data_IF_857955851296
#
_entry.id   IF_857955851296
#
_cell.length_a   1.000
_cell.length_b   1.000
_cell.length_c   1.000
_cell.angle_alpha   90.00
_cell.angle_beta   90.00
_cell.angle_gamma   90.00
#
_symmetry.space_group_name_H-M   'P 1'
#
loop_
_entity.id
_entity.type
_entity.pdbx_description
1 polymer ?
#
# COMPACT_ATOMS: atom_id res chain seq x y z
N UNK A 1 -8.07 10.64 -15.72
CA UNK A 1 -8.86 9.79 -16.19
C UNK A 1 -9.46 9.02 -15.42
N UNK A 2 -9.67 8.51 -13.95
CA UNK A 2 -10.11 7.50 -13.57
C UNK A 2 -11.51 7.91 -13.48
N UNK A 3 -11.72 8.94 -13.04
CA UNK A 3 -13.03 9.82 -12.47
C UNK A 3 -14.17 9.65 -13.31
N UNK A 4 -13.88 10.25 -14.96
CA UNK A 4 -14.27 10.30 -16.00
C UNK A 4 -14.58 8.78 -16.41
N UNK A 5 -13.78 7.93 -16.16
CA UNK A 5 -14.22 6.64 -16.46
C UNK A 5 -15.63 6.08 -15.53
N UNK A 6 -15.32 6.50 -14.21
CA UNK A 6 -16.20 6.02 -12.93
C UNK A 6 -17.82 6.62 -13.58
N UNK A 7 -17.80 8.00 -14.12
CA UNK A 7 -19.24 8.22 -14.29
C UNK A 7 -19.81 7.67 -15.52
N UNK A 8 -18.81 7.40 -17.01
CA UNK A 8 -19.12 6.74 -17.64
C UNK A 8 -20.22 5.26 -17.93
N UNK A 9 -19.31 4.48 -16.64
CA UNK A 9 -19.79 3.02 -16.31
C UNK A 9 -20.96 3.66 -15.72
N UNK A 10 -20.94 4.56 -14.82
CA UNK A 10 -22.54 4.52 -13.38
C UNK A 10 -23.68 4.70 -14.81
N UNK A 11 -23.08 5.66 -15.93
CA UNK A 11 -23.92 6.05 -16.70
C UNK A 11 -24.61 4.77 -17.49
N UNK A 12 -23.59 3.98 -17.76
CA UNK A 12 -24.32 2.31 -19.18
C UNK A 12 -25.17 2.00 -17.84
N UNK A 13 -24.67 1.50 -16.58
CA UNK A 13 -25.88 1.31 -15.67
C UNK A 13 -26.67 1.07 -15.54
N UNK A 14 -27.17 2.52 -15.42
CA UNK A 14 -28.03 3.18 -15.01
C UNK A 14 -29.04 2.66 -16.58
N UNK A 15 -28.79 3.03 -17.48
CA UNK A 15 -29.23 2.50 -18.84
C UNK A 15 -29.57 1.38 -19.22
N UNK A 16 -28.57 0.60 -18.76
CA UNK A 16 -28.70 -1.24 -18.42
C UNK A 16 -30.48 -1.19 -17.41
N UNK A 17 -30.32 -0.72 -15.87
CA UNK A 17 -30.91 -1.59 -15.40
C UNK A 17 -32.38 -0.45 -15.07
N UNK A 18 -32.48 0.63 -15.84
CA UNK A 18 -33.47 1.20 -15.86
C UNK A 18 -34.14 1.75 -17.05
N UNK A 19 -35.48 0.81 -17.51
CA UNK A 19 -36.21 0.94 -18.81
C UNK A 19 -36.43 2.33 -18.55
N UNK A 20 -36.61 3.09 -20.13
CA UNK A 20 -36.66 3.94 -20.43
C UNK A 20 -36.01 5.77 -20.21
N UNK A 21 -34.88 5.34 -19.56
CA UNK A 21 -33.92 5.94 -18.81
C UNK A 21 -33.97 7.12 -19.73
N UNK A 22 -33.71 7.58 -20.74
CA UNK A 22 -33.27 7.92 -21.90
C UNK A 22 -34.55 9.00 -22.68
N UNK A 23 -35.56 8.48 -22.23
CA UNK A 23 -37.17 8.75 -22.59
C UNK A 23 -37.28 9.90 -21.86
N UNK A 24 -37.83 11.42 -22.64
CA UNK A 24 -37.72 12.74 -21.96
C UNK A 24 -38.92 12.59 -21.27
N UNK A 25 -40.26 12.37 -21.43
CA UNK A 25 -40.97 12.48 -21.15
C UNK A 25 -41.28 11.61 -19.66
N UNK A 26 -41.02 10.63 -19.55
CA UNK A 26 -40.65 10.10 -18.24
C UNK A 26 -39.77 10.04 -17.36
N UNK A 27 -38.76 10.74 -18.09
CA UNK A 27 -37.53 11.49 -17.12
C UNK A 27 -37.75 13.07 -16.90
N UNK A 28 -38.71 13.52 -17.23
CA UNK A 28 -39.13 14.42 -17.21
C UNK A 28 -40.29 14.40 -15.60
N UNK A 29 -40.84 13.39 -15.61
CA UNK A 29 -41.69 13.07 -14.25
C UNK A 29 -40.90 12.96 -12.99
N UNK A 30 -40.00 12.02 -13.62
CA UNK A 30 -38.99 11.59 -12.14
C UNK A 30 -37.98 12.64 -11.78
N UNK A 31 -37.66 13.43 -12.39
CA UNK A 31 -37.03 14.86 -11.92
C UNK A 31 -37.80 15.64 -11.08
N UNK A 32 -38.73 15.48 -10.83
CA UNK A 32 -39.91 16.97 -10.31
C UNK A 32 -39.45 16.60 -9.07
N UNK A 33 -39.58 17.65 -7.98
CA UNK A 33 -39.25 17.72 -6.40
C UNK A 33 -40.65 16.81 -5.90
N UNK A 34 -40.72 16.53 -4.52
CA UNK A 34 -41.23 15.75 -3.47
C UNK A 34 -42.54 16.60 -3.42
N UNK A 35 -43.68 16.45 -3.45
CA UNK A 35 -45.14 17.12 -3.13
C UNK A 35 -46.08 16.40 -2.57
N UNK A 36 -46.99 16.82 -1.86
CA UNK A 36 -48.16 16.48 -1.76
C UNK A 36 -47.89 15.37 0.03
N UNK A 37 -48.78 14.68 -0.09
CA UNK A 37 -48.80 13.55 0.67
C UNK A 37 -47.73 12.44 1.10
N UNK A 38 -47.18 11.77 2.19
CA UNK A 38 -46.02 10.63 2.10
C UNK A 38 -46.40 9.76 0.93
N UNK A 39 -47.25 9.30 0.57
CA UNK A 39 -47.82 8.31 0.03
C UNK A 39 -47.95 8.61 -1.73
N UNK A 40 -47.92 10.06 -1.95
CA UNK A 40 -47.85 10.65 -3.10
C UNK A 40 -46.32 10.35 -3.73
N UNK A 41 -45.05 10.32 -3.06
CA UNK A 41 -44.16 10.56 -3.43
C UNK A 41 -43.08 9.23 -3.02
N UNK A 42 -43.42 8.56 -1.70
CA UNK A 42 -42.78 7.53 -1.54
C UNK A 42 -42.30 6.45 -2.49
N UNK A 43 -43.23 5.89 -3.34
CA UNK A 43 -42.81 5.08 -4.95
C UNK A 43 -41.64 5.60 -5.24
N UNK A 44 -41.51 6.43 -5.40
CA UNK A 44 -40.43 8.15 -6.08
C UNK A 44 -39.25 8.13 -5.42
N UNK A 45 -39.48 8.12 -3.73
CA UNK A 45 -38.20 7.79 -2.78
C UNK A 45 -37.82 6.30 -3.00
N UNK A 46 -38.47 5.46 -2.99
CA UNK A 46 -37.76 4.03 -2.83
C UNK A 46 -37.22 3.74 -4.15
N UNK A 47 -37.84 4.01 -5.32
CA UNK A 47 -36.90 4.34 -6.40
C UNK A 47 -35.44 4.83 -6.89
N UNK A 48 -35.16 5.79 -5.84
CA UNK A 48 -33.78 6.71 -6.29
C UNK A 48 -33.23 6.19 -4.97
N UNK A 49 -33.27 5.79 -3.94
CA UNK A 49 -33.07 4.79 -2.47
C UNK A 49 -32.01 3.68 -3.29
N UNK A 50 -32.87 2.95 -3.66
CA UNK A 50 -32.67 1.57 -4.22
C UNK A 50 -31.89 1.74 -5.70
N UNK A 51 -32.01 2.22 -6.42
CA UNK A 51 -30.83 2.63 -7.79
C UNK A 51 -29.52 3.24 -6.94
N UNK A 52 -29.47 4.27 -5.85
CA UNK A 52 -28.06 4.55 -5.29
C UNK A 52 -27.61 3.35 -4.43
N UNK A 53 -28.46 2.77 -4.17
CA UNK A 53 -27.78 1.76 -3.36
C UNK A 53 -27.22 0.44 -4.21
N UNK A 54 -28.12 -0.52 -5.40
CA UNK A 54 -27.46 -0.63 -6.27
C UNK A 54 -26.30 -0.59 -6.81
N UNK A 55 -26.30 0.71 -7.57
CA UNK A 55 -24.90 1.31 -7.92
C UNK A 55 -23.91 0.94 -7.26
N UNK A 56 -24.19 1.51 -6.05
CA UNK A 56 -22.86 2.01 -4.91
C UNK A 56 -22.62 0.33 -4.49
N UNK A 57 -23.77 -0.47 -4.65
CA UNK A 57 -23.23 -2.05 -3.83
C UNK A 57 -22.35 -2.64 -5.48
N UNK A 58 -22.92 -2.26 -6.81
CA UNK A 58 -22.22 -2.81 -8.07
C UNK A 58 -20.85 -2.29 -8.10
N UNK A 59 -20.63 -1.12 -7.75
CA UNK A 59 -19.41 -0.39 -7.92
C UNK A 59 -18.16 -0.17 -6.69
N UNK A 60 -18.67 -1.20 -5.58
CA UNK A 60 -18.10 -0.58 -4.54
C UNK A 60 -17.90 0.28 -3.68
N UNK A 61 -19.36 1.93 -4.25
CA UNK A 61 -18.88 2.96 -3.65
C UNK A 61 -18.99 3.18 -2.15
N UNK A 62 -18.14 3.14 -1.02
CA UNK A 62 -18.20 3.53 -0.25
C UNK A 62 -18.33 5.19 0.42
N UNK A 63 -17.33 5.66 -0.08
CA UNK A 63 -17.32 7.02 -0.23
C UNK A 63 -18.52 7.85 -1.38
N UNK A 64 -19.01 8.56 -1.07
CA UNK A 64 -19.70 9.43 -2.21
C UNK A 64 -19.73 10.56 -2.10
N UNK A 65 -19.77 11.84 -2.68
CA UNK A 65 -19.83 13.37 -3.06
C UNK A 65 -21.71 13.45 -3.40
N UNK A 66 -22.75 14.02 -2.27
CA UNK A 66 -23.65 14.32 -3.05
C UNK A 66 -23.84 15.01 -3.96
N UNK A 67 -23.12 15.82 -4.17
CA UNK A 67 -22.67 16.47 -5.93
C UNK A 67 -22.50 15.40 -6.99
N UNK A 68 -21.99 14.47 -6.81
CA UNK A 68 -21.64 13.18 -7.41
C UNK A 68 -22.74 12.72 -8.20
N UNK A 69 -23.77 12.62 -6.87
CA UNK A 69 -25.08 11.66 -7.28
C UNK A 69 -25.86 12.37 -8.11
N UNK A 70 -26.19 13.50 -7.77
CA UNK A 70 -26.78 14.87 -8.70
C UNK A 70 -26.09 15.29 -10.12
N UNK A 71 -25.04 15.36 -10.31
CA UNK A 71 -24.60 16.15 -11.45
C UNK A 71 -23.40 15.49 -11.95
N UNK A 72 -23.33 13.92 -11.42
CA UNK A 72 -22.17 13.07 -12.43
C UNK A 72 -23.10 11.76 -12.97
N UNK A 73 -24.18 11.11 -11.58
CA UNK A 73 -24.72 10.27 -12.06
C UNK A 73 -26.31 9.97 -12.85
N UNK A 74 -26.67 11.55 -11.55
CA UNK A 74 -28.04 11.08 -12.65
C UNK A 74 -28.81 12.63 -13.07
N UNK A 75 -27.54 13.31 -13.57
CA UNK A 75 -27.70 14.79 -14.43
C UNK A 75 -27.87 14.04 -16.24
N UNK A 76 -28.80 14.52 -16.67
CA UNK A 76 -29.33 14.55 -18.12
C UNK A 76 -29.28 15.72 -18.50
N UNK A 77 -28.75 16.51 -19.72
CA UNK A 77 -28.86 17.86 -20.25
C UNK A 77 -28.95 19.21 -19.44
N UNK A 78 -27.68 18.56 -17.92
CA UNK A 78 -27.50 20.01 -17.22
C UNK A 78 -28.76 19.82 -16.17
N UNK A 79 -29.70 18.75 -16.29
CA UNK A 79 -30.82 19.17 -15.15
C UNK A 79 -30.14 17.99 -14.28
N UNK A 80 -30.60 17.99 -12.91
CA UNK A 80 -30.52 16.97 -12.00
C UNK A 80 -32.10 16.79 -11.46
N UNK A 81 -32.08 15.63 -10.72
CA UNK A 81 -33.30 15.54 -10.04
C UNK A 81 -33.62 16.52 -9.17
N UNK A 82 -34.94 17.07 -9.12
CA UNK A 82 -35.07 17.98 -8.08
C UNK A 82 -34.80 17.34 -6.75
N UNK A 83 -35.78 16.32 -6.41
CA UNK A 83 -35.64 15.34 -5.32
C UNK A 83 -34.57 14.78 -4.30
N UNK A 84 -33.65 15.00 -4.94
CA UNK A 84 -32.18 13.84 -4.81
C UNK A 84 -31.81 14.21 -3.33
N UNK A 85 -32.40 15.54 -2.92
CA UNK A 85 -31.98 16.34 -1.46
C UNK A 85 -32.68 15.67 -0.51
N UNK A 86 -33.87 15.70 -0.92
CA UNK A 86 -34.85 15.03 -0.13
C UNK A 86 -34.18 13.48 0.02
N UNK A 87 -34.34 12.83 -0.98
CA UNK A 87 -34.01 11.27 -0.53
C UNK A 87 -33.01 11.14 0.05
N UNK A 88 -31.39 11.84 -0.08
CA UNK A 88 -30.29 11.49 0.69
C UNK A 88 -30.78 12.43 2.22
N UNK A 89 -31.31 13.18 2.24
CA UNK A 89 -31.75 13.18 3.42
C UNK A 89 -33.01 12.12 4.36
N UNK A 90 -33.55 11.65 3.83
CA UNK A 90 -34.72 10.65 4.11
C UNK A 90 -33.71 9.07 4.42
N UNK A 91 -32.99 8.93 3.57
CA UNK A 91 -31.74 7.68 3.72
C UNK A 91 -30.96 7.83 4.63
N UNK A 92 -30.50 9.66 4.99
CA UNK A 92 -29.50 9.83 6.50
C UNK A 92 -30.73 9.20 7.72
N UNK A 93 -32.09 9.58 7.48
CA UNK A 93 -32.78 9.33 9.00
C UNK A 93 -32.91 8.14 8.68
N UNK A 94 -33.18 7.46 7.76
CA UNK A 94 -33.50 6.01 8.10
C UNK A 94 -31.94 4.73 8.25
N UNK A 95 -30.80 5.60 7.94
CA UNK A 95 -29.46 4.65 8.55
C UNK A 95 -28.53 3.99 7.61
N UNK A 96 -29.37 4.52 6.44
CA UNK A 96 -28.96 3.78 4.91
C UNK A 96 -27.31 5.10 4.41
N UNK A 97 -27.63 6.12 5.01
CA UNK A 97 -26.15 7.09 4.94
C UNK A 97 -25.59 7.90 6.20
N UNK A 98 -24.77 8.03 6.54
CA UNK A 98 -23.39 8.07 7.53
C UNK A 98 -22.85 9.46 7.35
N UNK A 99 -23.01 10.53 7.54
CA UNK A 99 -21.94 11.88 7.42
C UNK A 99 -20.49 11.61 7.69
N UNK A 100 -19.27 11.43 6.90
CA UNK A 100 -17.98 11.47 7.36
C UNK A 100 -17.83 12.00 8.70
N UNK A 101 -18.82 13.18 9.35
CA UNK A 101 -18.37 13.88 10.17
C UNK A 101 -18.82 13.14 11.62
N UNK A 102 -20.09 12.07 11.15
CA UNK A 102 -21.23 11.51 12.01
C UNK A 102 -19.91 10.06 12.50
N UNK A 103 -19.28 9.94 11.61
CA UNK A 103 -18.19 8.98 12.25
C UNK A 103 -17.54 8.46 13.25
N UNK A 104 -17.51 7.52 13.89
CA UNK A 104 -16.69 7.67 14.68
C UNK A 104 -14.90 7.32 14.89
N UNK A 105 -14.07 8.51 15.39
CA UNK A 105 -12.37 8.89 15.10
C UNK A 105 -12.78 7.16 16.24
N UNK A 106 -11.63 6.25 15.36
CA UNK A 106 -10.78 5.19 16.07
C UNK A 106 -10.12 5.12 16.86
N UNK A 107 -8.99 6.33 17.14
CA UNK A 107 -7.66 6.72 17.46
C UNK A 107 -8.21 7.68 18.51
N UNK A 108 -9.58 7.83 18.98
CA UNK A 108 -10.01 8.49 20.17
C UNK A 108 -10.22 8.05 21.43
N UNK A 109 -10.08 8.53 22.29
CA UNK A 109 -10.06 7.26 23.18
C UNK A 109 -11.27 7.23 24.11
N UNK A 110 -11.57 5.81 24.98
CA UNK A 110 -12.87 5.94 25.33
C UNK A 110 -13.79 6.75 26.08
N UNK A 111 -13.40 8.50 25.90
CA UNK A 111 -14.37 9.15 26.48
C UNK A 111 -15.24 9.48 24.87
N UNK A 112 -13.99 9.88 24.35
CA UNK A 112 -14.86 10.48 22.50
C UNK A 112 -15.90 9.30 22.28
N UNK A 113 -15.73 8.68 22.07
CA UNK A 113 -17.02 7.33 22.59
C UNK A 113 -17.89 7.75 22.94
N UNK A 114 -17.92 7.58 24.23
CA UNK A 114 -19.26 7.68 25.36
C UNK A 114 -19.63 9.05 25.00
N UNK A 115 -19.06 10.32 24.72
CA UNK A 115 -19.33 11.28 24.46
C UNK A 115 -20.42 12.01 23.29
N UNK A 116 -20.42 10.60 22.38
CA UNK A 116 -20.28 10.58 20.67
C UNK A 116 -21.64 9.80 20.63
N UNK A 117 -21.47 8.83 21.61
CA UNK A 117 -22.92 7.91 21.44
C UNK A 117 -23.92 8.46 22.58
N UNK A 118 -23.54 9.31 23.38
CA UNK A 118 -24.56 9.89 24.17
C UNK A 118 -25.50 11.09 23.86
N UNK A 119 -24.34 11.83 22.51
CA UNK A 119 -24.77 12.63 21.56
C UNK A 119 -25.47 12.29 20.61
N UNK A 120 -25.61 11.22 19.84
CA UNK A 120 -26.17 10.77 18.76
C UNK A 120 -27.50 10.12 19.66
N UNK A 121 -27.63 9.56 21.00
CA UNK A 121 -28.92 9.48 21.45
C UNK A 121 -29.77 10.34 22.16
N UNK A 122 -29.27 11.64 22.37
CA UNK A 122 -30.02 12.76 23.13
C UNK A 122 -30.38 13.33 21.47
N UNK A 123 -31.25 12.89 20.80
CA UNK A 123 -31.64 13.68 19.33
C UNK A 123 -30.34 14.13 18.97
N UNK A 124 -30.87 14.07 17.59
CA UNK A 124 -30.67 14.63 16.24
C UNK A 124 -31.24 15.47 16.16
N UNK A 125 -30.77 16.76 17.30
CA UNK A 125 -31.53 18.21 17.30
C UNK A 125 -31.21 18.63 16.11
N UNK A 126 -32.02 19.27 15.53
CA UNK A 126 -32.72 19.79 13.96
C UNK A 126 -31.13 20.48 13.61
N UNK A 127 -30.26 19.29 12.93
CA UNK A 127 -28.86 20.10 12.14
C UNK A 127 -29.53 19.94 11.01
N UNK A 128 -29.78 21.81 10.80
CA UNK A 128 -30.32 22.26 9.30
C UNK A 128 -30.07 21.23 8.25
N UNK A 129 -31.02 21.11 7.51
CA UNK A 129 -31.10 19.96 6.65
C UNK A 129 -30.15 20.61 5.23
N UNK A 130 -29.44 22.01 5.31
CA UNK A 130 -28.39 22.56 4.52
C UNK A 130 -27.14 22.12 4.91
N UNK A 131 -27.02 21.51 5.70
CA UNK A 131 -25.82 20.53 6.21
C UNK A 131 -25.59 19.58 5.54
N UNK A 132 -25.89 18.67 4.47
CA UNK A 132 -26.06 18.24 3.81
C UNK A 132 -25.43 18.67 2.37
N UNK A 133 -25.64 20.39 2.04
CA UNK A 133 -24.78 20.87 1.02
C UNK A 133 -23.53 21.58 1.52
N UNK A 134 -22.46 20.87 2.69
CA UNK A 134 -21.40 20.87 2.38
C UNK A 134 -20.92 19.53 1.73
N UNK A 135 -20.14 19.93 0.66
CA UNK A 135 -19.64 18.86 -0.43
C UNK A 135 -18.57 18.02 0.79
N UNK A 136 -18.80 17.60 1.75
CA UNK A 136 -18.31 16.03 2.36
C UNK A 136 -18.83 14.45 1.86
N UNK A 137 -17.99 14.09 1.99
CA UNK A 137 -18.38 12.65 1.51
C UNK A 137 -19.49 11.97 2.41
N UNK A 138 -20.42 11.80 1.91
CA UNK A 138 -21.58 10.64 2.53
C UNK A 138 -20.50 9.14 2.59
N UNK A 139 -20.92 8.55 3.23
CA UNK A 139 -20.71 6.82 3.68
C UNK A 139 -22.03 6.20 3.54
N UNK A 140 -21.97 5.15 2.48
CA UNK A 140 -23.03 4.04 2.92
C UNK A 140 -23.02 3.33 3.29
N UNK A 141 -23.99 2.85 4.10
CA UNK A 141 -23.81 2.08 5.37
C UNK A 141 -24.00 0.48 5.18
N UNK A 142 -24.88 0.14 4.06
CA UNK A 142 -24.65 -1.31 3.57
C UNK A 142 -23.54 -1.47 2.82
N UNK A 143 -23.17 -0.68 1.86
CA UNK A 143 -21.75 -1.37 1.43
C UNK A 143 -20.46 -1.14 2.40
N UNK A 144 -20.41 -0.35 3.08
CA UNK A 144 -19.18 -0.24 4.23
C UNK A 144 -20.07 -1.31 4.97
N UNK A 145 -20.75 -2.24 5.48
CA UNK A 145 -20.91 -3.28 6.27
C UNK A 145 -20.35 -5.03 5.71
N UNK A 146 -21.07 -4.73 4.30
CA UNK A 146 -20.42 -5.91 3.06
C UNK A 146 -18.88 -5.68 2.90
N UNK A 147 -18.44 -4.69 3.26
CA UNK A 147 -17.07 -4.40 2.78
C UNK A 147 -16.24 -4.79 4.31
N UNK A 148 -16.60 -4.74 5.19
CA UNK A 148 -16.29 -4.72 6.71
C UNK A 148 -16.62 -6.38 6.97
N UNK A 149 -17.57 -7.03 5.89
CA UNK A 149 -17.37 -8.54 6.88
C UNK A 149 -16.78 -9.17 5.28
N UNK A 150 -15.94 -8.49 4.42
CA UNK A 150 -15.42 -9.30 3.48
C UNK A 150 -13.42 -9.31 4.03
N UNK A 151 -13.76 -7.97 4.67
CA UNK A 151 -12.37 -7.51 4.98
C UNK A 151 -12.03 -8.75 6.38
N UNK A 152 -12.90 -8.99 7.38
CA UNK A 152 -13.60 -10.03 8.37
C UNK A 152 -13.05 -11.24 7.99
N UNK A 153 -13.51 -11.43 6.91
CA UNK A 153 -13.71 -12.76 6.18
C UNK A 153 -12.21 -13.13 5.82
N UNK A 154 -12.01 -11.94 5.52
CA UNK A 154 -10.19 -11.67 4.58
C UNK A 154 -8.86 -12.73 5.36
N UNK A 155 -9.14 -12.13 6.36
CA UNK A 155 -8.53 -12.10 8.01
C UNK A 155 -9.08 -13.28 8.54
N UNK A 156 -10.24 -14.27 8.56
CA UNK A 156 -10.21 -15.51 9.14
C UNK A 156 -9.75 -16.39 8.30
N UNK A 157 -9.07 -16.35 7.15
CA UNK A 157 -8.64 -17.36 6.17
C UNK A 157 -7.35 -17.77 6.58
N UNK A 158 -6.83 -16.46 6.87
CA UNK A 158 -5.25 -16.64 7.41
C UNK A 158 -5.15 -16.92 8.95
N UNK A 159 -6.43 -17.04 9.42
CA UNK A 159 -6.50 -17.10 11.12
C UNK A 159 -7.22 -17.85 12.09
N UNK A 160 -7.00 -19.15 12.69
CA UNK A 160 -7.32 -20.16 13.37
C UNK A 160 -7.84 -19.85 14.54
N UNK A 161 -7.86 -18.65 15.09
CA UNK A 161 -8.12 -17.91 16.69
C UNK A 161 -9.39 -16.87 16.59
N UNK A 162 -10.04 -16.71 17.73
CA UNK A 162 -10.90 -16.43 18.09
C UNK A 162 -10.50 -14.59 17.62
N UNK A 163 -9.58 -14.05 17.99
CA UNK A 163 -9.22 -12.56 17.57
C UNK A 163 -7.80 -12.84 17.18
N UNK A 164 -7.71 -11.54 16.23
CA UNK A 164 -6.38 -11.10 15.28
C UNK A 164 -6.04 -9.58 15.68
N UNK A 165 -4.78 -9.41 15.65
CA UNK A 165 -3.90 -8.44 15.82
C UNK A 165 -3.15 -8.59 14.57
N UNK A 166 -3.37 -6.81 14.03
CA UNK A 166 -2.63 -7.01 12.38
C UNK A 166 -1.88 -5.24 13.03
N UNK A 167 -1.09 -4.66 12.35
CA UNK A 167 -0.73 -3.53 11.58
C UNK A 167 -1.44 -3.08 11.10
N UNK A 168 -1.44 -1.10 11.49
CA UNK A 168 -2.29 -0.54 10.61
C UNK A 168 -2.18 -0.56 8.96
N UNK A 169 -1.08 -0.77 8.79
CA UNK A 169 -0.49 -0.73 6.80
C UNK A 169 -1.09 -1.89 6.33
N UNK A 170 -1.12 -3.25 6.84
CA UNK A 170 -1.76 -4.20 6.74
C UNK A 170 -3.24 -4.32 6.78
N UNK A 171 -3.91 -3.74 7.78
CA UNK A 171 -4.84 -3.37 7.95
C UNK A 171 -5.54 -2.38 6.52
N UNK A 172 -5.28 -1.43 6.25
CA UNK A 172 -4.71 -0.34 5.13
C UNK A 172 -5.09 -1.04 3.67
N UNK A 173 -4.13 -2.44 3.48
CA UNK A 173 -4.01 -2.67 2.39
C UNK A 173 -4.75 -3.72 2.14
N UNK A 174 -5.68 -4.36 3.08
CA UNK A 174 -6.54 -5.17 3.15
C UNK A 174 -8.14 -4.17 2.78
N UNK A 175 -8.13 -3.09 3.52
CA UNK A 175 -9.12 -2.35 3.05
C UNK A 175 -9.22 -1.64 1.39
N UNK A 176 -7.88 -1.54 1.22
CA UNK A 176 -7.66 -0.92 -0.30
C UNK A 176 -7.28 0.80 -0.10
N UNK A 177 -6.65 0.88 0.92
CA UNK A 177 -6.73 2.63 1.63
C UNK A 177 -6.86 3.18 2.12
N UNK A 178 -6.19 4.19 3.31
CA UNK A 178 -6.44 4.74 4.38
C UNK A 178 -7.64 5.41 4.83
N UNK A 179 -8.85 5.93 4.07
CA UNK A 179 -9.96 6.34 3.99
C UNK A 179 -11.00 4.91 4.39
N UNK A 180 -10.51 4.07 3.43
CA UNK A 180 -11.90 2.94 3.95
C UNK A 180 -11.13 2.14 4.74
N UNK A 181 -10.48 2.21 5.21
CA UNK A 181 -9.99 1.31 6.45
C UNK A 181 -10.45 2.14 7.58
N UNK A 182 -9.92 3.80 7.65
CA UNK A 182 -10.76 4.43 8.99
C UNK A 182 -12.21 4.27 8.72
N UNK A 183 -13.26 4.29 7.70
CA UNK A 183 -14.29 4.51 7.85
C UNK A 183 -14.87 2.53 7.97
N UNK A 184 -13.99 1.58 7.66
CA UNK A 184 -14.23 0.35 8.81
C UNK A 184 -14.11 0.11 9.53
N UNK A 185 -13.30 -0.04 10.06
CA UNK A 185 -12.60 0.55 11.80
C UNK A 185 -13.40 0.92 12.44
N UNK A 186 -14.13 2.33 12.33
CA UNK A 186 -15.30 3.30 13.10
C UNK A 186 -16.46 2.51 13.06
N UNK A 187 -16.61 1.69 11.89
CA UNK A 187 -18.03 0.64 11.93
C UNK A 187 -17.46 -0.42 12.91
N UNK A 188 -16.57 -1.65 12.51
CA UNK A 188 -16.36 -2.57 13.44
C UNK A 188 -15.92 -2.12 15.17
N UNK A 189 -15.53 -0.90 15.26
CA UNK A 189 -15.61 -0.46 16.62
C UNK A 189 -17.04 -0.38 17.31
N UNK A 190 -18.15 0.64 16.45
CA UNK A 190 -19.18 0.84 16.83
C UNK A 190 -20.02 -0.78 17.01
N UNK A 191 -19.41 -1.75 16.12
CA UNK A 191 -20.10 -3.40 16.93
C UNK A 191 -19.60 -3.99 17.74
N UNK A 192 -18.23 -3.02 17.94
CA UNK A 192 -17.51 -4.46 19.35
C UNK A 192 -16.92 -4.97 18.83
N UNK A 193 -16.49 -4.92 17.59
CA UNK A 193 -15.58 -5.57 16.83
C UNK A 193 -14.26 -5.88 16.36
N UNK A 194 -13.93 -4.20 16.81
CA UNK A 194 -12.38 -3.65 16.68
C UNK A 194 -12.35 -2.84 17.40
N UNK A 195 -10.66 -3.06 18.10
CA UNK A 195 -10.07 -1.62 18.79
C UNK A 195 -8.69 -1.66 18.21
N UNK A 196 -9.03 -0.45 18.47
CA UNK A 196 -7.26 0.40 18.02
C UNK A 196 -6.39 0.38 18.85
N UNK A 197 -5.08 0.11 18.49
CA UNK A 197 -4.20 -0.24 19.32
C UNK A 197 -2.92 0.42 18.44
N UNK A 198 -2.54 1.14 19.84
CA UNK A 198 -1.56 2.39 19.89
C UNK A 198 -0.22 2.66 20.67
N UNK A 199 1.08 2.09 20.65
CA UNK A 199 2.12 1.88 21.75
C UNK A 199 3.36 2.55 21.09
N UNK A 200 3.52 3.80 21.70
CA UNK A 200 4.83 4.78 21.47
C UNK A 200 5.99 4.18 22.51
N UNK A 201 6.78 4.07 21.34
CA UNK A 201 8.30 3.51 22.48
C UNK A 201 9.08 4.34 22.09
N UNK A 202 10.17 3.69 20.93
CA UNK A 202 10.86 5.00 20.09
C UNK A 202 10.57 5.27 18.43
N UNK A 203 9.43 4.24 17.96
CA UNK A 203 8.46 4.75 16.87
C UNK A 203 7.45 4.61 17.22
N UNK A 204 6.52 5.08 17.04
CA UNK A 204 4.80 5.17 17.19
C UNK A 204 4.32 3.63 15.98
N UNK A 205 4.15 3.07 16.34
CA UNK A 205 3.59 1.35 16.31
C UNK A 205 1.47 1.41 16.54
N UNK A 206 1.03 1.85 15.45
CA UNK A 206 -0.36 1.60 14.89
C UNK A 206 -1.15 0.24 14.92
N UNK A 207 -1.84 -0.18 15.39
CA UNK A 207 -2.67 -1.31 14.76
C UNK A 207 -3.41 -1.30 15.38
N UNK A 208 -4.87 -2.78 15.01
CA UNK A 208 -6.06 -3.07 14.80
C UNK A 208 -5.78 -4.43 15.78
N UNK A 209 -6.88 -4.69 16.85
CA UNK A 209 -7.15 -5.71 17.29
C UNK A 209 -8.62 -6.17 17.02
N UNK A 210 -8.99 -7.14 15.87
CA UNK A 210 -9.98 -7.48 15.54
C UNK A 210 -10.72 -9.10 16.33
N UNK A 211 -11.97 -9.03 16.34
CA UNK A 211 -12.35 -10.35 16.44
C UNK A 211 -12.94 -11.17 15.11
N UNK A 212 -12.87 -12.31 14.87
CA UNK A 212 -13.23 -13.26 14.03
C UNK A 212 -14.27 -13.94 13.93
N UNK A 213 -15.31 -13.75 15.36
CA UNK A 213 -16.00 -15.01 15.89
C UNK A 213 -16.54 -13.90 15.68
N UNK A 214 -18.44 -13.99 15.96
CA UNK A 214 -19.22 -13.83 16.16
C UNK A 214 -19.23 -12.72 17.61
N UNK A 215 -18.69 -12.97 18.42
CA UNK A 215 -18.67 -12.29 19.85
C UNK A 215 -18.20 -11.09 19.42
N UNK A 216 -18.14 -10.03 20.82
CA UNK A 216 -17.63 -9.09 21.31
C UNK A 216 -15.83 -9.32 21.32
N UNK A 217 -14.91 -8.45 20.74
CA UNK A 217 -13.62 -8.39 20.83
C UNK A 217 -12.99 -8.11 22.12
N UNK A 218 -12.52 -8.99 23.03
CA UNK A 218 -11.67 -9.15 24.07
C UNK A 218 -10.88 -7.18 24.50
N UNK A 219 -11.02 -7.29 25.88
CA UNK A 219 -9.95 -6.55 26.17
C UNK A 219 -8.52 -6.03 25.25
N UNK A 220 -7.91 -5.18 25.30
CA UNK A 220 -7.15 -4.97 24.92
C UNK A 220 -6.04 -5.23 26.25
N UNK A 221 -4.88 -6.14 25.78
CA UNK A 221 -4.22 -6.86 26.74
C UNK A 221 -3.02 -6.42 26.44
N UNK A 222 -1.55 -6.71 27.77
CA UNK A 222 -0.43 -5.97 27.29
C UNK A 222 0.24 -7.41 26.45
N UNK A 223 -0.05 -8.16 26.28
CA UNK A 223 -0.11 -9.08 25.52
C UNK A 223 -0.35 -8.39 23.58
N UNK A 224 -1.31 -8.26 23.23
CA UNK A 224 -1.71 -7.34 22.51
C UNK A 224 -0.74 -6.46 22.08
N UNK A 225 0.12 -5.52 22.70
CA UNK A 225 1.18 -4.69 22.08
C UNK A 225 2.19 -6.01 21.66
N UNK A 226 2.55 -6.77 22.62
CA UNK A 226 3.50 -7.38 22.38
C UNK A 226 3.22 -8.17 20.82
N UNK A 227 2.25 -8.51 20.56
CA UNK A 227 1.81 -9.15 19.07
C UNK A 227 2.06 -8.67 18.23
N UNK A 228 1.73 -7.04 18.57
CA UNK A 228 1.96 -5.89 17.49
C UNK A 228 3.11 -5.75 17.26
N UNK A 229 3.78 -5.39 18.17
CA UNK A 229 5.19 -5.39 17.73
C UNK A 229 5.80 -6.77 17.42
N UNK A 230 5.62 -7.81 17.51
CA UNK A 230 6.00 -8.79 16.60
C UNK A 230 6.04 -8.48 15.27
N UNK A 231 4.76 -8.45 14.96
CA UNK A 231 4.11 -8.28 13.60
C UNK A 231 4.82 -7.42 12.93
N UNK A 232 4.85 -5.84 13.54
CA UNK A 232 5.30 -5.08 12.76
C UNK A 232 7.49 -5.19 12.59
N UNK A 233 7.65 -6.17 13.35
CA UNK A 233 9.21 -6.09 13.66
C UNK A 233 9.22 -7.39 12.19
N UNK A 234 8.20 -8.61 12.17
CA UNK A 234 8.54 -9.36 10.78
C UNK A 234 8.27 -8.32 9.29
N UNK A 235 6.77 -7.69 9.50
CA UNK A 235 7.22 -6.85 8.10
C UNK A 235 8.50 -5.89 7.90
N UNK A 236 9.25 -5.17 8.97
CA UNK A 236 10.45 -4.64 9.00
C UNK A 236 11.39 -5.63 8.13
N UNK A 237 11.38 -6.79 8.69
CA UNK A 237 12.92 -7.68 8.14
C UNK A 237 12.54 -8.03 7.50
N UNK A 238 11.09 -8.20 6.67
CA UNK A 238 11.01 -8.73 5.56
C UNK A 238 11.28 -7.59 4.60
N UNK A 239 10.62 -6.32 4.43
CA UNK A 239 11.27 -5.24 3.54
C UNK A 239 12.20 -5.22 3.56
N UNK A 240 13.48 -5.62 4.37
CA UNK A 240 14.90 -5.13 4.43
C UNK A 240 15.52 -6.51 3.38
N UNK A 241 15.03 -7.42 3.97
CA UNK A 241 14.59 -8.73 3.26
C UNK A 241 15.12 -8.25 1.90
N UNK A 242 13.79 -7.71 1.15
CA UNK A 242 13.62 -7.44 -0.35
C UNK A 242 14.52 -6.60 -1.02
N UNK A 243 14.82 -5.67 0.23
CA UNK A 243 15.89 -4.52 -0.07
C UNK A 243 17.02 -5.17 -0.79
N UNK A 244 17.76 -6.04 0.40
CA UNK A 244 18.84 -6.97 0.22
C UNK A 244 18.49 -7.56 -1.40
N UNK A 245 17.51 -8.36 -1.44
CA UNK A 245 17.82 -9.04 -2.40
C UNK A 245 17.62 -8.52 -3.55
N UNK A 246 17.04 -7.12 -3.94
CA UNK A 246 16.82 -6.58 -5.11
C UNK A 246 18.98 -6.14 -4.98
N UNK A 247 19.84 -5.92 -4.26
CA UNK A 247 20.83 -5.44 -4.56
C UNK A 247 21.57 -6.30 -4.86
N UNK A 248 21.18 -7.39 -3.65
CA UNK A 248 22.12 -8.54 -4.28
C UNK A 248 22.12 -9.04 -6.15
N UNK A 249 21.27 -9.08 -6.60
CA UNK A 249 20.51 -9.04 -7.91
C UNK A 249 21.49 -8.07 -8.94
N UNK A 250 21.08 -6.52 -8.61
CA UNK A 250 21.92 -5.87 -9.32
C UNK A 250 23.42 -6.10 -8.74
N UNK A 251 24.06 -6.22 -8.07
CA UNK A 251 25.50 -6.51 -7.76
C UNK A 251 25.56 -7.67 -8.38
N UNK A 252 25.09 -8.65 -8.66
CA UNK A 252 25.17 -9.88 -9.44
C UNK A 252 25.25 -9.72 -11.00
N UNK A 253 24.55 -8.85 -11.31
CA UNK A 253 24.38 -8.95 -12.90
C UNK A 253 25.80 -8.03 -12.97
N UNK A 254 26.01 -7.36 -12.30
CA UNK A 254 27.51 -5.95 -12.68
C UNK A 254 28.40 -6.83 -12.39
N UNK A 255 28.51 -7.45 -11.57
CA UNK A 255 29.79 -8.79 -11.52
C UNK A 255 30.09 -9.60 -12.38
N UNK A 256 28.83 -10.28 -13.00
CA UNK A 256 28.80 -11.00 -14.32
C UNK A 256 29.06 -10.21 -15.53
N UNK A 257 28.60 -8.71 -15.55
CA UNK A 257 28.54 -8.46 -16.58
C UNK A 257 30.15 -7.53 -17.22
N UNK A 258 30.90 -7.49 -15.62
CA UNK A 258 32.54 -7.05 -15.48
C UNK A 258 33.21 -8.44 -15.89
N UNK A 259 32.57 -9.16 -15.62
CA UNK A 259 33.50 -11.18 -16.25
C UNK A 259 33.58 -11.02 -17.33
N UNK A 260 31.91 -10.54 -18.00
CA UNK A 260 32.17 -10.90 -19.59
C UNK A 260 32.93 -9.94 -20.45
N UNK A 261 33.02 -8.81 -19.74
CA UNK A 261 33.98 -7.51 -20.15
C UNK A 261 35.26 -7.90 -20.30
N UNK A 262 35.94 -8.59 -19.24
CA UNK A 262 37.12 -9.15 -19.00
C UNK A 262 37.92 -8.17 -17.92
N UNK A 263 37.02 -7.18 -17.45
CA UNK A 263 37.71 -6.76 -16.32
C UNK A 263 37.60 -7.23 -15.05
N UNK A 264 38.52 -7.87 -14.64
CA UNK A 264 38.88 -8.92 -13.54
C UNK A 264 38.98 -8.04 -12.28
N UNK A 265 39.13 -7.01 -12.28
CA UNK A 265 39.15 -5.63 -11.01
C UNK A 265 37.83 -5.53 -10.29
N UNK A 266 37.38 -5.21 -11.24
CA UNK A 266 35.47 -4.48 -11.34
C UNK A 266 34.79 -5.65 -10.99
N UNK A 267 35.29 -7.24 -11.14
CA UNK A 267 34.07 -8.26 -11.44
C UNK A 267 34.47 -8.24 -9.86
N UNK A 268 35.80 -8.47 -8.99
CA UNK A 268 35.99 -8.81 -7.91
C UNK A 268 35.62 -7.96 -6.95
N UNK A 269 35.63 -6.82 -7.30
CA UNK A 269 35.18 -5.59 -6.51
C UNK A 269 33.52 -6.09 -6.22
N UNK A 270 32.54 -6.41 -7.10
CA UNK A 270 31.58 -6.96 -6.91
C UNK A 270 31.17 -8.02 -6.37
N UNK A 271 32.15 -9.16 -6.89
CA UNK A 271 32.31 -10.22 -5.92
C UNK A 271 32.09 -9.96 -4.15
N UNK A 272 32.91 -8.99 -4.06
CA UNK A 272 33.25 -8.18 -2.72
C UNK A 272 31.70 -8.02 -1.53
N UNK A 273 31.36 -7.25 -2.75
CA UNK A 273 30.00 -6.68 -2.16
C UNK A 273 28.60 -7.69 -2.10
N UNK A 274 28.90 -8.94 -3.24
CA UNK A 274 27.62 -9.72 -3.50
C UNK A 274 28.03 -11.18 -2.17
N UNK A 275 28.99 -11.04 -1.70
CA UNK A 275 29.60 -12.02 0.07
C UNK A 275 29.10 -11.32 1.06
N UNK A 276 29.23 -9.89 1.18
CA UNK A 276 28.90 -8.98 2.19
C UNK A 276 27.67 -8.85 2.31
N UNK A 277 26.44 -8.64 0.91
CA UNK A 277 24.91 -8.81 0.65
C UNK A 277 24.49 -10.53 1.30
N UNK A 278 25.14 -11.26 0.60
CA UNK A 278 24.98 -12.86 0.98
C UNK A 278 24.76 -13.01 2.82
N UNK A 279 25.66 -12.65 3.61
CA UNK A 279 26.34 -12.65 4.52
C UNK A 279 24.74 -11.66 5.29
N UNK A 280 24.72 -10.71 5.03
CA UNK A 280 23.81 -9.21 5.56
C UNK A 280 21.99 -10.38 5.63
N UNK A 281 22.22 -10.99 4.24
CA UNK A 281 20.65 -11.44 3.76
C UNK A 281 20.42 -12.66 4.54
N UNK A 282 21.59 -13.33 5.16
CA UNK A 282 21.30 -14.56 6.36
C UNK A 282 21.21 -14.34 7.21
N UNK A 283 21.87 -13.21 7.77
CA UNK A 283 21.44 -12.55 8.82
C UNK A 283 19.82 -12.44 9.27
N UNK A 284 19.58 -11.28 8.18
CA UNK A 284 17.87 -10.82 8.42
C UNK A 284 17.02 -12.60 8.04
N UNK A 285 17.22 -13.18 7.33
CA UNK A 285 16.58 -14.20 7.61
C UNK A 285 16.48 -15.06 8.62
N UNK A 286 17.55 -15.27 9.04
CA UNK A 286 17.64 -16.31 10.30
C UNK A 286 16.75 -15.88 11.40
N UNK A 287 17.00 -13.61 11.42
CA UNK A 287 16.40 -12.77 12.51
C UNK A 287 14.73 -13.02 12.20
N UNK A 288 14.05 -13.07 11.42
CA UNK A 288 12.65 -13.70 10.84
C UNK A 288 11.90 -14.72 10.86
N UNK A 289 12.75 -16.17 10.43
CA UNK A 289 12.48 -16.93 10.82
C UNK A 289 12.32 -17.35 12.12
N UNK A 290 13.23 -16.88 13.36
CA UNK A 290 13.25 -16.66 14.53
C UNK A 290 11.67 -16.34 15.33
N UNK A 291 11.39 -14.47 14.80
CA UNK A 291 10.25 -14.38 14.60
C UNK A 291 9.01 -14.93 14.63
N UNK A 292 8.87 -15.52 13.38
CA UNK A 292 8.02 -16.23 12.70
C UNK A 292 7.53 -17.84 13.64
N UNK A 293 8.69 -18.40 14.43
CA UNK A 293 8.07 -18.93 15.09
C UNK A 293 8.08 -18.82 16.24
N UNK A 294 8.28 -18.30 17.05
CA UNK A 294 7.25 -17.39 18.07
C UNK A 294 5.65 -17.06 18.00
N UNK A 295 5.38 -16.06 17.10
CA UNK A 295 4.37 -15.92 16.17
C UNK A 295 3.22 -17.08 16.41
N UNK A 296 3.95 -18.09 16.04
CA UNK A 296 3.36 -19.52 15.35
C UNK A 296 3.16 -20.01 16.68
N UNK A 297 4.07 -20.05 17.88
CA UNK A 297 3.53 -20.84 18.82
C UNK A 297 2.83 -20.06 20.23
N UNK A 298 2.49 -18.44 19.98
CA UNK A 298 1.72 -17.87 20.49
C UNK A 298 0.16 -18.36 19.74
N UNK A 299 -0.01 -18.51 18.71
CA UNK A 299 -1.10 -18.90 18.03
C UNK A 299 -1.61 -19.89 18.44
N UNK A 300 -0.73 -21.17 18.18
CA UNK A 300 -0.86 -22.31 18.93
C UNK A 300 -1.04 -22.22 20.58
N UNK A 301 -0.55 -21.66 21.38
CA UNK A 301 -0.99 -21.50 22.83
C UNK A 301 -2.23 -21.13 22.77
N UNK A 302 -2.92 -20.25 22.22
CA UNK A 302 -4.47 -19.62 22.19
C UNK A 302 -4.89 -20.77 22.23
N UNK A 303 -5.10 -21.55 21.15
CA UNK A 303 -5.85 -22.94 21.17
C UNK A 303 -5.59 -23.99 22.39
N UNK A 304 -4.73 -24.15 23.51
CA UNK A 304 -4.44 -24.93 24.25
C UNK A 304 -4.33 -24.31 25.79
N UNK A 305 -4.56 -23.40 26.06
CA UNK A 305 -5.31 -22.45 27.67
C UNK A 305 -3.48 -22.01 27.77
N UNK A 306 -2.46 -22.06 27.37
CA UNK A 306 -1.64 -21.55 28.87
C UNK A 306 -0.68 -20.49 27.89
N UNK A 307 -1.80 -19.67 27.13
CA UNK A 307 -0.94 -18.28 26.23
C UNK A 307 -0.04 -17.33 27.01
N UNK A 308 0.06 -16.93 28.80
CA UNK A 308 0.79 -16.69 29.34
C UNK A 308 2.13 -17.79 29.64
N UNK A 309 2.58 -18.99 29.66
CA UNK A 309 3.35 -19.61 29.59
C UNK A 309 4.52 -19.62 28.46
N UNK A 310 3.73 -19.57 27.29
CA UNK A 310 3.98 -19.63 25.74
C UNK A 310 4.46 -17.96 25.11
N UNK A 311 4.30 -16.85 26.26
CA UNK A 311 4.63 -15.92 26.17
C UNK A 311 5.84 -16.00 27.02
N UNK A 312 5.66 -16.03 27.93
CA UNK A 312 6.94 -16.20 29.04
C UNK A 312 8.17 -17.07 28.22
N UNK A 313 7.99 -17.80 27.71
CA UNK A 313 8.86 -19.05 26.75
C UNK A 313 9.25 -18.06 25.95
N UNK A 314 8.71 -17.46 25.11
CA UNK A 314 9.08 -16.78 23.73
C UNK A 314 9.85 -15.53 24.46
N UNK A 315 9.41 -14.70 25.61
CA UNK A 315 10.31 -13.66 26.50
C UNK A 315 11.84 -14.14 27.31
N UNK A 316 11.56 -15.35 27.18
CA UNK A 316 12.62 -16.04 27.86
C UNK A 316 14.07 -16.56 26.68
N UNK A 317 13.17 -17.02 25.51
CA UNK A 317 14.15 -17.13 24.31
C UNK A 317 14.63 -15.92 23.82
N UNK A 318 13.50 -14.77 23.51
CA UNK A 318 14.40 -13.09 23.29
C UNK A 318 15.34 -13.09 24.32
N UNK A 319 15.35 -13.39 25.76
CA UNK A 319 16.31 -12.54 26.60
C UNK A 319 17.28 -14.06 26.60
N UNK A 320 17.13 -15.36 26.98
CA UNK A 320 18.48 -15.81 26.32
C UNK A 320 19.16 -16.05 25.06
N UNK A 321 18.67 -15.58 24.14
CA UNK A 321 19.40 -15.27 22.62
C UNK A 321 20.07 -13.79 22.43
N UNK A 322 19.71 -13.40 23.82
CA UNK A 322 20.33 -11.92 23.23
C UNK A 322 19.95 -11.00 22.23
N UNK A 323 18.79 -10.77 21.82
CA UNK A 323 19.18 -10.26 20.86
C UNK A 323 18.39 -8.55 21.47
N UNK A 324 19.21 -8.23 22.11
CA UNK A 324 18.74 -6.96 22.70
C UNK A 324 18.37 -6.10 21.92
N UNK A 325 17.41 -5.37 21.87
CA UNK A 325 16.11 -4.82 21.03
C UNK A 325 17.73 -3.32 20.77
N UNK A 326 18.70 -3.08 21.78
CA UNK A 326 19.42 -2.06 21.04
C UNK A 326 20.69 -2.82 20.44
N UNK A 327 21.09 -3.93 20.27
CA UNK A 327 21.73 -4.43 19.31
C UNK A 327 20.92 -5.15 18.14
N UNK A 328 19.54 -5.43 17.74
CA UNK A 328 19.26 -5.06 16.49
C UNK A 328 18.66 -3.53 16.14
N UNK A 329 18.61 -3.03 16.81
CA UNK A 329 18.67 -1.64 16.30
C UNK A 329 20.11 -1.44 15.42
N UNK A 330 21.39 -1.49 16.55
CA UNK A 330 22.55 -1.28 16.06
C UNK A 330 22.81 -2.26 14.93
N UNK A 331 22.37 -3.41 15.00
CA UNK A 331 22.24 -4.15 13.59
C UNK A 331 22.11 -3.55 12.36
N UNK A 332 20.46 -3.50 12.91
CA UNK A 332 19.77 -2.31 11.38
C UNK A 332 20.39 -1.73 11.02
N UNK A 333 21.02 -0.85 12.23
CA UNK A 333 21.88 0.58 11.89
C UNK A 333 23.17 0.83 11.24
N UNK A 334 23.92 -0.09 11.61
CA UNK A 334 25.16 -1.17 10.99
C UNK A 334 24.84 -1.71 10.23
N UNK A 335 24.07 -2.00 9.60
CA UNK A 335 23.61 -2.50 7.94
C UNK A 335 23.09 -1.31 7.44
N UNK A 336 22.51 -0.41 8.20
CA UNK A 336 22.16 0.95 7.04
C UNK A 336 23.47 1.57 7.08
N UNK A 337 24.11 1.65 8.47
CA UNK A 337 25.75 2.18 7.65
C UNK A 337 26.83 1.29 6.94
N UNK A 338 26.63 -0.08 6.52
CA UNK A 338 27.42 -0.36 6.01
C UNK A 338 27.02 -0.09 4.59
N UNK A 339 25.61 0.00 4.39
CA UNK A 339 25.27 1.08 3.10
C UNK A 339 26.01 2.22 2.78
N UNK A 340 25.74 2.70 3.90
CA UNK A 340 26.80 4.21 3.72
C UNK A 340 28.56 4.09 3.58
N UNK A 341 28.81 3.41 4.62
CA UNK A 341 30.15 2.48 4.36
C UNK A 341 30.49 2.00 2.32
N UNK A 342 29.59 1.47 2.24
CA UNK A 342 29.35 0.85 0.58
C UNK A 342 29.62 1.96 -0.52
N UNK A 343 29.05 3.00 -0.08
CA UNK A 343 29.20 4.61 -0.52
C UNK A 343 30.49 5.29 -0.34
N UNK A 344 31.17 5.12 0.82
CA UNK A 344 32.35 5.74 0.91
C UNK A 344 33.45 5.06 -0.02
N UNK A 345 33.44 3.48 0.77
CA UNK A 345 34.39 2.31 0.17
C UNK A 345 34.71 2.71 -1.44
N UNK A 346 33.73 2.97 -2.35
CA UNK A 346 33.46 3.59 -3.64
C UNK A 346 34.51 4.82 -3.72
N UNK A 347 34.49 5.67 -3.25
CA UNK A 347 35.25 7.00 -2.92
C UNK A 347 36.45 6.34 -2.68
N UNK A 348 36.95 5.56 -1.79
CA UNK A 348 38.34 5.12 -0.98
C UNK A 348 39.05 4.17 -1.87
N UNK A 349 38.28 3.26 -2.60
CA UNK A 349 39.04 2.81 -3.34
C UNK A 349 39.66 3.15 -4.85
N UNK A 350 39.29 4.35 -5.28
CA UNK A 350 39.79 4.90 -6.06
C UNK A 350 40.93 5.23 -5.54
N UNK A 351 41.53 6.06 -4.07
CA UNK A 351 42.27 6.06 -3.68
C UNK A 351 43.49 5.17 -3.02
N UNK A 352 43.00 3.81 -3.22
CA UNK A 352 44.59 3.29 -2.21
C UNK A 352 44.31 2.06 -2.89
N UNK A 353 45.79 1.61 -2.94
CA UNK A 353 46.47 0.34 -3.50
C UNK A 353 46.09 -0.61 -2.38
N UNK A 354 45.62 -2.02 -2.91
CA UNK A 354 45.23 -3.05 -2.63
C UNK A 354 45.58 -3.67 -1.40
N UNK A 355 45.28 -3.46 -0.07
CA UNK A 355 45.93 -4.23 0.77
C UNK A 355 45.22 -4.02 1.99
N UNK A 356 44.46 -5.18 2.74
CA UNK A 356 43.80 -5.26 3.70
C UNK A 356 42.22 -5.02 4.01
N UNK A 357 41.17 -5.70 4.23
CA UNK A 357 39.96 -5.53 5.47
C UNK A 357 39.35 -6.75 5.12
N UNK A 358 39.43 -7.73 3.94
CA UNK A 358 39.24 -8.90 4.43
C UNK A 358 39.66 -9.59 3.80
N UNK A 359 39.38 -11.23 4.33
CA UNK A 359 40.12 -12.52 4.12
C UNK A 359 40.06 -12.97 2.80
N UNK A 360 41.24 -12.50 1.97
CA UNK A 360 40.87 -12.64 0.72
C UNK A 360 40.84 -14.27 -0.34
N UNK A 361 41.24 -15.23 0.66
CA UNK A 361 40.86 -16.63 0.52
C UNK A 361 39.39 -16.96 0.54
N UNK A 362 38.39 -16.43 0.95
CA UNK A 362 37.01 -16.68 0.89
C UNK A 362 36.65 -16.16 -0.19
N UNK A 363 36.69 -14.85 -0.62
CA UNK A 363 36.50 -13.92 -1.77
C UNK A 363 36.84 -14.58 -3.02
N UNK A 364 37.93 -15.14 -2.81
CA UNK A 364 38.25 -15.68 -4.41
C UNK A 364 37.62 -16.82 -4.71
N UNK A 365 36.68 -17.95 -3.67
CA UNK A 365 36.27 -18.72 -3.64
C UNK A 365 34.65 -18.67 -4.62
N UNK A 366 33.90 -17.51 -3.76
CA UNK A 366 32.75 -17.08 -4.47
C UNK A 366 33.35 -16.32 -6.01
N UNK A 367 34.05 -15.77 -6.48
CA UNK A 367 34.58 -15.49 -7.57
C UNK A 367 34.29 -16.71 -8.48
N UNK A 368 35.32 -17.83 -7.95
CA UNK A 368 35.86 -18.70 -8.92
C UNK A 368 34.17 -19.70 -9.22
N UNK A 369 33.21 -19.36 -8.39
CA UNK A 369 31.94 -20.05 -8.31
C UNK A 369 30.89 -18.60 -9.26
N UNK A 370 31.01 -18.00 -9.43
CA UNK A 370 30.85 -17.13 -10.62
C UNK A 370 31.17 -17.05 -11.76
N UNK A 371 32.51 -16.90 -11.81
CA UNK A 371 33.54 -17.63 -13.25
C UNK A 371 33.29 -18.92 -13.84
N UNK A 372 32.71 -20.10 -13.07
CA UNK A 372 32.35 -21.13 -13.73
C UNK A 372 30.48 -21.19 -13.74
N UNK A 373 30.00 -20.24 -13.50
CA UNK A 373 28.71 -19.66 -14.16
C UNK A 373 28.00 -18.93 -15.45
N UNK A 374 29.49 -18.45 -15.46
CA UNK A 374 29.58 -17.83 -16.86
C UNK A 374 30.27 -18.44 -17.90
N UNK A 375 30.87 -19.53 -17.50
CA UNK A 375 31.79 -20.65 -18.05
C UNK A 375 30.61 -21.64 -18.21
N UNK A 376 29.75 -21.96 -18.10
CA UNK A 376 28.68 -22.76 -17.72
C UNK A 376 27.10 -21.72 -19.03
N UNK A 377 26.73 -20.45 -18.95
CA UNK A 377 26.31 -19.75 -19.42
C UNK A 377 26.62 -20.50 -21.33
N UNK A 378 28.01 -19.53 -21.06
CA UNK A 378 28.46 -19.83 -22.79
C UNK A 378 28.59 -21.17 -23.45
N UNK A 379 28.42 -21.84 -22.70
CA UNK A 379 27.84 -23.21 -23.56
C UNK A 379 26.62 -23.53 -23.62
N UNK A 380 25.78 -22.97 -22.70
CA UNK A 380 24.58 -23.31 -23.57
C UNK A 380 23.91 -22.41 -24.68
N UNK A 381 24.66 -21.43 -24.77
CA UNK A 381 24.70 -20.22 -25.82
C UNK A 381 25.42 -21.19 -27.39
N UNK A 382 26.14 -22.34 -26.83
CA UNK A 382 26.86 -22.79 -28.15
C UNK A 382 26.89 -24.18 -28.65
N UNK A 383 25.30 -24.61 -27.86
CA UNK A 383 24.89 -25.95 -28.00
C UNK A 383 23.28 -26.00 -28.82
N UNK A 384 23.06 -24.98 -29.52
CA UNK A 384 21.82 -24.54 -30.47
C UNK A 384 21.91 -24.81 -31.77
N UNK A 385 22.84 -25.23 -32.05
CA UNK A 385 23.65 -25.01 -33.96
C UNK A 385 24.65 -26.45 -34.12
N UNK A 386 24.13 -27.42 -33.84
CA UNK A 386 24.63 -28.56 -34.68
C UNK A 386 23.38 -29.62 -35.25
N UNK A 387 22.46 -29.58 -35.86
CA UNK A 387 22.02 -30.43 -36.95
C UNK A 387 20.71 -30.13 -37.71
N UNK A 388 20.97 -29.75 -38.90
CA UNK A 388 20.45 -30.69 -39.96
C UNK A 388 20.46 -30.18 -41.33
N UNK A 389 21.46 -30.31 -42.49
CA UNK A 389 21.39 -29.88 -43.86
C UNK A 389 20.29 -30.72 -44.92
N UNK A 390 19.79 -29.92 -45.55
CA UNK A 390 18.95 -30.68 -46.72
C UNK A 390 19.75 -29.21 -47.72
N UNK A 391 20.01 -29.55 -48.80
CA UNK A 391 20.61 -28.03 -50.06
C UNK A 391 19.41 -27.26 -50.28
N UNK A 392 20.14 -25.97 -50.94
CA UNK A 392 19.95 -26.09 -52.45
C UNK A 392 20.84 -24.50 -52.58
N UNK A 393 21.86 -24.68 -53.58
CA UNK A 393 22.18 -23.40 -54.18
C UNK A 393 21.86 -21.95 -53.60
N UNK A 394 23.43 -21.35 -53.85
CA UNK A 394 23.81 -20.10 -54.54
C UNK A 394 23.85 -19.08 -53.50
N UNK A 395 25.18 -18.95 -54.05
CA UNK A 395 26.32 -17.71 -53.38
C UNK A 395 26.16 -16.78 -52.54
N UNK A 396 27.81 -16.93 -52.09
CA UNK A 396 28.39 -16.43 -51.16
C UNK A 396 28.46 -14.82 -50.95
N UNK A 397 28.00 -13.97 -49.92
CA UNK A 397 28.69 -12.52 -49.80
C UNK A 397 29.15 -12.24 -48.51
N UNK A 398 30.14 -12.32 -47.88
CA UNK A 398 30.95 -12.38 -47.04
C UNK A 398 30.55 -10.84 -46.87
N UNK A 399 29.85 -10.28 -45.53
CA UNK A 399 29.32 -8.60 -44.76
C UNK A 399 30.80 -8.27 -44.51
N UNK A 400 31.78 -7.41 -44.79
CA UNK A 400 32.57 -7.16 -44.49
C UNK A 400 32.21 -5.55 -43.71
N UNK A 401 32.84 -5.86 -41.98
CA UNK A 401 33.09 -4.82 -40.81
C UNK A 401 32.64 -3.01 -41.39
N UNK A 402 32.58 -3.06 -43.11
CA UNK A 402 32.71 -1.68 -43.55
C UNK A 402 31.27 -1.29 -43.59
N UNK A 403 30.26 -2.04 -43.72
CA UNK A 403 28.94 -1.72 -43.75
C UNK A 403 28.35 -1.24 -42.69
N UNK A 404 28.70 -1.72 -41.52
CA UNK A 404 28.56 -1.10 -39.78
C UNK A 404 29.23 0.85 -39.81
N UNK A 405 30.07 0.69 -40.30
CA UNK A 405 30.81 2.12 -40.32
C UNK A 405 30.02 3.36 -41.21
N UNK A 406 29.46 2.67 -42.29
CA UNK A 406 28.87 3.41 -43.12
C UNK A 406 27.48 3.86 -42.82
N UNK A 407 26.82 2.92 -41.80
CA UNK A 407 25.22 2.94 -41.28
C UNK A 407 25.30 4.37 -40.33
N UNK A 408 26.49 3.97 -39.40
CA UNK A 408 26.74 4.67 -37.92
C UNK A 408 27.19 6.29 -38.48
N UNK A 409 27.51 6.28 -39.70
CA UNK A 409 28.02 7.98 -39.89
C UNK A 409 26.84 8.70 -40.84
N UNK A 410 25.85 8.29 -40.51
CA UNK A 410 24.16 8.46 -41.11
C UNK A 410 23.38 9.13 -39.91
N UNK A 411 24.22 8.94 -39.07
CA UNK A 411 23.25 9.42 -37.65
C UNK A 411 24.13 10.54 -37.52
N UNK A 412 24.11 12.19 -37.55
CA UNK A 412 24.72 13.20 -37.88
C UNK A 412 23.52 13.73 -37.41
N UNK A 413 22.96 14.14 -35.85
CA UNK A 413 21.74 15.39 -35.86
C UNK A 413 22.31 16.55 -36.34
N UNK A 414 21.52 17.17 -37.16
CA UNK A 414 21.93 18.44 -37.66
C UNK A 414 21.17 19.25 -36.41
N UNK A 415 22.09 20.45 -36.19
CA UNK A 415 21.70 21.72 -35.02
C UNK A 415 21.11 22.59 -35.81
N UNK A 416 20.12 22.85 -34.90
CA UNK A 416 19.50 24.41 -35.31
C UNK A 416 19.41 25.32 -34.09
N UNK A 417 20.66 26.25 -33.96
CA UNK A 417 20.46 27.51 -32.92
C UNK A 417 18.79 28.12 -32.97
N UNK A 418 18.73 28.67 -32.12
CA UNK A 418 18.20 30.29 -31.78
C UNK A 418 18.68 30.73 -30.66
N UNK A 419 19.78 31.84 -30.25
CA UNK A 419 19.77 32.65 -29.35
C UNK A 419 19.58 32.74 -27.82
N UNK A 420 20.27 33.57 -27.04
CA UNK A 420 20.35 34.20 -26.04
C UNK A 420 19.45 35.15 -26.34
N UNK A 421 19.01 35.79 -24.98
CA UNK A 421 18.53 37.60 -25.12
C UNK A 421 19.02 38.04 -23.21
N UNK A 422 20.32 38.42 -23.12
CA UNK A 422 20.55 38.90 -22.02
C UNK A 422 19.88 40.15 -21.63
N UNK A 423 18.69 40.11 -20.12
CA UNK A 423 19.19 41.41 -19.19
C UNK A 423 19.36 41.07 -17.55
N UNK A 424 20.22 41.62 -17.45
CA UNK A 424 20.94 41.89 -16.07
C UNK A 424 20.10 42.92 -15.05
N UNK A 425 20.74 42.84 -14.03
CA UNK A 425 20.19 43.13 -12.52
C UNK A 425 19.11 43.74 -11.84
N UNK A 426 18.86 43.31 -10.89
CA UNK A 426 19.33 43.76 -10.00
C UNK A 426 19.25 43.61 -8.24
N UNK A 427 20.48 43.41 -7.50
CA UNK A 427 20.36 43.25 -6.20
C UNK A 427 19.35 44.11 -4.96
N UNK A 428 18.57 43.51 -4.31
CA UNK A 428 18.32 44.07 -3.04
C UNK A 428 18.14 43.39 -1.94
N UNK A 429 19.09 43.11 -0.41
CA UNK A 429 18.37 42.84 0.65
C UNK A 429 17.46 43.43 1.20
N UNK A 430 16.60 42.90 1.97
CA UNK A 430 15.84 43.84 3.34
C UNK A 430 15.75 43.09 4.71
N UNK A 431 16.53 43.18 5.48
CA UNK A 431 15.89 42.93 6.94
C UNK A 431 14.59 43.53 7.18
N UNK A 432 13.70 42.39 8.11
CA UNK A 432 12.97 43.04 9.28
C UNK A 432 12.30 41.49 9.91
N UNK A 433 12.93 41.53 11.29
CA UNK A 433 13.01 42.10 12.61
C UNK A 433 11.54 41.64 13.08
N UNK A 434 11.46 40.87 13.77
CA UNK A 434 10.85 40.43 15.18
C UNK A 434 10.09 41.36 15.67
N UNK A 435 8.70 41.41 16.28
CA UNK A 435 8.41 42.10 17.43
C UNK A 435 7.20 41.26 17.98
N UNK A 436 7.52 41.51 19.29
CA UNK A 436 6.38 41.21 20.10
C UNK A 436 5.18 42.16 20.70
N UNK A 437 4.74 41.85 21.54
CA UNK A 437 3.53 42.97 21.87
C UNK A 437 2.10 42.49 21.49
N UNK A 438 1.11 42.36 21.52
CA UNK A 438 0.54 42.21 23.13
C UNK A 438 -0.48 41.29 23.75
#
# INVERSE_FOLDING_TARGET
>A
MEKESKELLVREFIREKVPDWDNEVVATAWFKAFSGQKSDWEPRYLFWRDLILKISHQFNFIFIKPSEIKNQWFSRGGLAPLCLDHVLHLMQIEGDIIRRSDMLDPRGGQLSYLFKKLSNMMGTSKKNPDGLLSDDYIVLACVLQDRAAEVVKCLSHSNWTSSCVITMVKFQNICGGPDEATAILSYLTECGKARYLSKEQKELVEGVKLSLSAAKVPGITTLDYDILHLIWTTERLQRQLDVIDQRYDVSRQSALASLKSGNKKTALKHARELKITTESREKVASLLNRVEEVLNAIADAESTKTVSEAIQIGARVMKEHEVSWDQLQHSLHELEASIDIQKQVESVIDSAPSGSILEEEDIEEEFKKLELEVAGQNLDATTSDTGVNIATGHQVATVSDDSLSAALSNLKLVGETVKETVIQKSNSKSKSKIMELS
#
